data_IF_012933733362
#
_entry.id   IF_012933733362
#
_cell.length_a   1.000
_cell.length_b   1.000
_cell.length_c   1.000
_cell.angle_alpha   90.00
_cell.angle_beta   90.00
_cell.angle_gamma   90.00
#
_symmetry.space_group_name_H-M   'P 1'
#
loop_
_entity.id
_entity.type
_entity.pdbx_description
1 polymer ?
#
# COMPACT_ATOMS: atom_id res chain seq x y z
N UNK A 1 17.19 -0.13 8.00
CA UNK A 1 15.84 0.49 7.57
C UNK A 1 15.11 -0.31 7.14
N UNK A 2 13.93 -1.09 7.86
CA UNK A 2 12.87 -1.32 7.18
C UNK A 2 12.20 -1.14 6.00
N UNK A 3 11.61 -1.84 5.13
CA UNK A 3 11.56 -1.59 3.82
C UNK A 3 10.03 -2.24 3.85
N UNK A 4 8.75 -1.82 3.54
CA UNK A 4 7.79 -2.25 3.58
C UNK A 4 7.23 -1.43 1.62
N UNK A 5 6.41 -3.06 0.74
CA UNK A 5 6.09 -2.58 0.14
C UNK A 5 4.43 -2.92 0.03
N UNK A 6 3.51 -1.93 -0.07
CA UNK A 6 2.33 -2.59 -0.68
C UNK A 6 1.59 -1.95 -1.94
N UNK A 7 0.86 -3.26 -1.90
CA UNK A 7 0.87 -3.86 -3.00
C UNK A 7 -1.19 -3.54 -3.26
N UNK A 8 -1.92 -3.18 -4.22
CA UNK A 8 -3.18 -3.50 -4.43
C UNK A 8 -3.21 -3.78 -6.19
N UNK A 9 -4.37 -3.67 -6.74
CA UNK A 9 -4.44 -4.22 -8.52
C UNK A 9 -3.56 -2.76 -9.39
N UNK A 10 -3.96 -1.64 -8.92
CA UNK A 10 -4.54 -0.20 -9.76
C UNK A 10 -3.19 0.66 -9.35
N UNK A 11 -2.40 0.55 -8.39
CA UNK A 11 -1.75 1.48 -7.59
C UNK A 11 -2.02 2.97 -7.53
N UNK A 12 -3.23 3.41 -7.37
CA UNK A 12 -4.09 4.55 -7.31
C UNK A 12 -4.64 4.63 -5.81
N UNK A 13 -5.28 3.64 -5.27
CA UNK A 13 -6.06 3.36 -4.28
C UNK A 13 -5.59 3.54 -3.02
N UNK A 14 -5.79 2.21 -2.67
CA UNK A 14 -5.83 1.36 -1.31
C UNK A 14 -4.44 1.26 -0.96
N UNK A 15 -3.77 0.74 -1.99
CA UNK A 15 -2.17 1.04 -1.31
C UNK A 15 -1.52 2.12 -1.78
N UNK A 16 -1.87 3.27 -2.06
CA UNK A 16 -1.16 4.56 -1.87
C UNK A 16 -1.30 5.13 -0.81
N UNK A 17 -2.58 5.37 -0.17
CA UNK A 17 -3.13 5.42 0.96
C UNK A 17 -2.49 4.60 1.87
N UNK A 18 -2.01 3.49 2.09
CA UNK A 18 -1.33 2.48 3.06
C UNK A 18 -0.04 2.88 2.87
N UNK A 19 0.72 3.39 1.76
CA UNK A 19 2.14 4.37 1.85
C UNK A 19 2.49 5.53 2.41
N UNK A 20 1.01 6.56 2.07
CA UNK A 20 1.13 7.53 2.66
C UNK A 20 1.16 7.82 4.58
N UNK A 21 0.40 7.13 4.77
CA UNK A 21 -0.25 7.05 6.07
C UNK A 21 1.34 6.02 7.08
N UNK A 22 2.06 5.09 6.20
CA UNK A 22 3.10 4.21 6.78
C UNK A 22 3.88 5.23 6.87
N UNK A 23 4.46 6.53 6.26
CA UNK A 23 5.60 7.25 6.13
C UNK A 23 5.36 8.27 6.99
N UNK A 24 4.14 8.55 6.83
CA UNK A 24 3.65 9.62 7.64
C UNK A 24 3.87 9.38 9.46
N UNK A 25 3.69 8.25 9.81
CA UNK A 25 3.48 7.94 10.82
C UNK A 25 4.74 7.33 11.16
N UNK A 26 5.98 6.78 10.49
CA UNK A 26 7.17 5.92 10.95
C UNK A 26 7.93 7.23 11.04
N UNK A 27 8.13 8.53 10.31
CA UNK A 27 8.84 9.65 10.18
C UNK A 27 8.20 10.71 11.75
N UNK A 28 7.12 10.56 11.84
CA UNK A 28 6.36 10.89 13.18
C UNK A 28 7.18 10.17 14.64
N UNK A 29 7.17 9.14 14.42
CA UNK A 29 7.79 8.44 15.59
C UNK A 29 8.77 7.89 15.69
N UNK A 30 9.95 8.73 14.72
CA UNK A 30 11.14 8.16 14.47
C UNK A 30 11.66 6.67 14.17
N UNK A 31 10.76 6.09 13.58
CA UNK A 31 10.97 4.48 13.42
C UNK A 31 12.10 4.29 12.00
N UNK A 32 12.67 4.25 11.60
CA UNK A 32 14.22 3.76 10.78
C UNK A 32 13.18 2.80 9.96
N UNK A 33 11.85 3.29 9.48
CA UNK A 33 11.46 2.24 8.48
C UNK A 33 10.79 3.33 7.16
N UNK A 34 10.37 2.93 5.98
CA UNK A 34 9.80 3.23 4.94
C UNK A 34 9.22 2.20 4.22
N UNK A 35 7.75 3.13 3.73
CA UNK A 35 6.99 2.05 2.84
C UNK A 35 7.27 2.96 1.10
N UNK A 36 6.74 1.86 -0.21
CA UNK A 36 6.50 2.48 -1.14
C UNK A 36 5.44 1.55 -1.46
N UNK A 37 4.57 2.11 -2.36
CA UNK A 37 3.57 0.91 -3.33
C UNK A 37 3.72 1.14 -4.73
N UNK A 38 2.89 -0.65 -5.17
CA UNK A 38 2.76 -0.61 -6.30
C UNK A 38 1.65 -1.21 -6.88
N UNK A 39 1.38 -1.59 -8.03
CA UNK A 39 0.60 -2.83 -8.78
C UNK A 39 0.60 -3.46 -9.24
N UNK A 40 -0.17 -4.79 -9.11
CA UNK A 40 -0.27 -6.12 -9.52
C UNK A 40 -0.62 -6.26 -11.30
N UNK A 41 -1.57 -4.93 -11.35
CA UNK A 41 -2.04 -4.61 -12.85
C UNK A 41 -3.28 -3.89 -13.18
N UNK A 42 -1.78 -2.84 -13.23
CA UNK A 42 -1.81 -1.55 -13.64
C UNK A 42 -2.83 -0.70 -14.90
N UNK A 43 -2.11 -1.80 -15.99
CA UNK A 43 -2.75 -1.47 -17.10
C UNK A 43 -2.50 0.19 -17.61
N UNK A 44 -3.65 -0.05 -18.27
CA UNK A 44 -4.39 1.69 -18.57
C UNK A 44 -4.36 2.75 -17.45
N UNK A 45 -3.84 2.37 -15.90
CA UNK A 45 -3.66 3.46 -14.95
C UNK A 45 -2.23 3.90 -14.76
N UNK A 46 -1.55 3.42 -15.63
CA UNK A 46 -0.11 3.67 -15.94
C UNK A 46 -0.39 5.24 -15.85
N UNK A 47 -0.89 6.15 -16.38
CA UNK A 47 -1.06 7.72 -16.54
C UNK A 47 -1.54 8.14 -15.50
N UNK A 48 -2.32 7.35 -14.41
CA UNK A 48 -3.25 7.64 -13.63
C UNK A 48 -2.07 7.89 -12.35
N UNK A 49 -2.70 9.33 -11.24
CA UNK A 49 -2.15 9.63 -10.11
C UNK A 49 -2.90 9.01 -8.93
N UNK A 50 -3.01 8.92 -7.53
CA UNK A 50 -3.37 8.92 -6.48
C UNK A 50 -4.98 9.17 -6.79
N UNK A 51 -5.73 7.78 -6.82
CA UNK A 51 -7.39 8.56 -6.67
C UNK A 51 -7.84 9.30 -5.52
N UNK A 52 -8.92 10.14 -5.46
CA UNK A 52 -9.61 10.88 -5.18
C UNK A 52 -10.12 10.32 -3.93
N UNK A 53 -10.70 9.84 -3.65
CA UNK A 53 -11.08 9.24 -2.45
C UNK A 53 -10.07 9.01 -1.35
N UNK A 54 -8.99 8.40 -1.75
CA UNK A 54 -7.78 7.95 -1.12
C UNK A 54 -6.94 9.77 -0.64
N UNK A 55 -7.00 10.44 -1.43
CA UNK A 55 -6.74 12.12 -0.86
C UNK A 55 -7.57 12.64 -0.01
N UNK A 56 -8.84 12.44 -0.07
CA UNK A 56 -9.75 12.87 0.93
C UNK A 56 -9.63 12.29 2.39
N UNK A 57 -9.16 11.17 2.09
CA UNK A 57 -9.27 10.48 3.68
C UNK A 57 -7.95 10.99 4.64
N UNK A 58 -7.12 10.95 3.15
CA UNK A 58 -5.56 11.33 3.98
C UNK A 58 -5.53 12.89 4.64
N UNK A 59 -6.34 13.43 3.36
CA UNK A 59 -6.70 15.16 4.39
C UNK A 59 -7.35 15.44 5.42
N UNK A 60 -8.63 14.14 5.79
CA UNK A 60 -9.12 14.13 7.12
C UNK A 60 -8.16 13.86 7.87
N UNK A 61 -7.24 13.01 8.07
CA UNK A 61 -6.30 12.74 9.06
C UNK A 61 -4.96 13.63 9.22
N UNK A 62 -4.82 14.80 8.44
CA UNK A 62 -3.91 15.86 8.33
C UNK A 62 -3.12 15.29 7.68
N UNK A 63 -2.68 14.09 6.71
CA UNK A 63 -2.32 13.76 6.29
C UNK A 63 -1.69 14.24 5.12
N UNK A 64 -0.57 14.95 4.86
CA UNK A 64 0.34 15.61 3.34
C UNK A 64 0.74 14.83 2.72
N UNK A 65 0.13 13.79 1.28
CA UNK A 65 0.52 12.45 0.79
C UNK A 65 2.70 13.85 0.00
N UNK A 66 3.03 12.88 0.17
CA UNK A 66 4.64 13.41 -0.61
C UNK A 66 4.91 13.11 -1.68
N UNK A 67 3.79 12.04 -2.35
CA UNK A 67 3.77 11.48 -3.67
C UNK A 67 2.43 11.88 -4.42
N UNK A 68 1.31 12.69 -4.29
CA UNK A 68 0.02 12.62 -4.75
C UNK A 68 0.33 13.00 -6.25
N UNK A 69 1.51 13.28 -6.67
CA UNK A 69 1.50 13.77 -8.64
C UNK A 69 2.32 12.73 -8.83
N UNK A 70 2.77 11.50 -8.51
CA UNK A 70 3.21 10.39 -8.62
C UNK A 70 2.44 9.22 -9.76
N UNK A 71 2.73 9.01 -11.12
CA UNK A 71 1.75 8.15 -11.70
C UNK A 71 1.91 6.40 -10.84
N UNK A 72 0.83 5.97 -11.23
CA UNK A 72 0.93 4.43 -10.74
C UNK A 72 2.08 4.00 -11.93
N UNK A 73 2.54 2.61 -10.56
CA UNK A 73 3.42 2.39 -10.91
C UNK A 73 3.29 0.35 -10.98
N UNK A 74 3.85 -0.42 -11.82
CA UNK A 74 3.97 -2.10 -11.56
C UNK A 74 5.01 -2.73 -11.07
N UNK A 75 3.99 -3.39 -10.03
CA UNK A 75 5.32 -4.33 -9.51
C UNK A 75 6.58 -4.79 -9.75
N UNK A 76 6.41 -5.24 -11.28
CA UNK A 76 7.46 -5.64 -12.58
C UNK A 76 8.22 -4.93 -12.19
N UNK A 77 7.98 -3.52 -12.55
CA UNK A 77 9.41 -2.56 -12.21
C UNK A 77 10.16 -2.11 -10.79
N UNK A 78 9.92 -3.06 -9.88
CA UNK A 78 10.72 -2.97 -9.04
C UNK A 78 11.11 -4.34 -8.59
N UNK A 79 12.42 -4.19 -8.09
CA UNK A 79 13.47 -5.12 -7.63
C UNK A 79 13.08 -5.50 -6.04
N UNK A 80 12.16 -6.50 -6.02
CA UNK A 80 11.19 -7.01 -5.00
C UNK A 80 12.47 -7.51 -3.56
N UNK A 81 13.97 -7.96 -4.01
CA UNK A 81 14.50 -8.26 -2.54
C UNK A 81 14.59 -6.91 -1.97
N UNK A 82 14.67 -5.41 -2.01
CA UNK A 82 14.85 -4.48 -1.53
C UNK A 82 13.95 -4.47 -0.45
N UNK A 83 12.98 -5.05 -0.41
CA UNK A 83 11.78 -5.01 0.69
C UNK A 83 11.46 -6.18 1.61
N UNK A 84 11.81 -6.22 2.68
CA UNK A 84 11.30 -7.03 4.01
C UNK A 84 10.58 -7.25 4.18
N UNK A 85 9.15 -6.22 4.05
CA UNK A 85 7.93 -7.03 3.92
C UNK A 85 7.25 -6.99 2.52
N UNK A 86 6.01 -7.54 1.85
CA UNK A 86 5.43 -7.49 0.82
C UNK A 86 3.62 -7.53 1.50
N UNK A 87 3.15 -6.63 0.88
CA UNK A 87 1.87 -6.19 1.58
C UNK A 87 0.92 -5.69 0.30
N UNK A 88 -0.48 -7.43 0.11
CA UNK A 88 -1.04 -7.24 -0.45
C UNK A 88 -2.65 -6.77 0.79
N UNK A 89 -3.17 -5.75 -0.78
CA UNK A 89 -4.52 -5.34 -0.01
C UNK A 89 -5.57 -6.18 0.53
N UNK A 90 -5.93 -7.26 -0.15
CA UNK A 90 -6.95 -7.91 -0.25
C UNK A 90 -6.64 -9.56 -0.91
N UNK A 91 -6.87 -10.46 -0.34
CA UNK A 91 -6.32 -12.07 -0.07
C UNK A 91 -7.21 -12.32 -1.80
N UNK A 92 -8.16 -12.15 -1.52
CA UNK A 92 -9.19 -12.78 -2.90
C UNK A 92 -9.25 -12.20 -4.32
N UNK A 93 -8.91 -10.71 -4.24
CA UNK A 93 -8.38 -10.12 -4.92
C UNK A 93 -7.10 -10.70 -5.59
N UNK A 94 -5.85 -9.95 -4.66
CA UNK A 94 -4.62 -10.17 -5.36
C UNK A 94 -4.37 -11.55 -5.66
N UNK A 95 -4.23 -12.63 -4.42
CA UNK A 95 -3.98 -13.82 -4.47
C UNK A 95 -3.66 -14.53 -5.81
N UNK A 96 -4.27 -14.33 -6.64
CA UNK A 96 -4.49 -15.09 -7.85
C UNK A 96 -3.53 -14.37 -8.88
N UNK A 97 -3.26 -13.10 -8.91
CA UNK A 97 -2.78 -12.34 -9.41
C UNK A 97 -1.31 -12.52 -9.38
N UNK A 98 -1.13 -12.57 -7.97
CA UNK A 98 0.70 -13.01 -7.60
C UNK A 98 0.67 -14.24 -8.50
N UNK A 99 0.15 -15.50 -7.74
CA UNK A 99 -0.04 -16.76 -8.40
C UNK A 99 0.40 -16.62 -10.00
N UNK A 100 -0.73 -15.56 -11.12
CA UNK A 100 -0.54 -16.11 -12.06
C UNK A 100 1.12 -15.05 -12.61
N UNK A 101 1.63 -14.34 -11.79
CA UNK A 101 3.17 -13.82 -12.26
C UNK A 101 4.08 -14.85 -11.57
N UNK A 102 4.96 -14.77 -12.74
CA UNK A 102 6.06 -15.95 -12.35
C UNK A 102 6.91 -15.43 -11.55
N UNK A 103 7.27 -13.98 -11.84
CA UNK A 103 8.12 -13.14 -10.92
C UNK A 103 7.92 -12.71 -9.88
N UNK A 104 6.51 -13.02 -9.08
CA UNK A 104 5.82 -12.48 -7.36
C UNK A 104 5.88 -13.67 -7.01
N UNK A 105 5.28 -15.21 -7.75
CA UNK A 105 4.68 -16.35 -7.05
C UNK A 105 6.20 -16.84 -6.05
N UNK A 106 7.17 -16.79 -6.19
CA UNK A 106 8.04 -17.02 -5.26
C UNK A 106 8.28 -16.51 -4.02
N UNK A 107 7.91 -15.18 -3.35
CA UNK A 107 7.85 -14.21 -2.94
C UNK A 107 6.69 -14.34 -1.60
N UNK A 108 6.96 -14.15 -0.68
CA UNK A 108 5.94 -14.46 0.52
C UNK A 108 5.18 -12.98 0.63
N UNK A 109 4.12 -12.92 0.64
CA UNK A 109 3.01 -12.24 0.92
C UNK A 109 2.09 -11.94 2.02
N UNK A 110 1.90 -10.85 2.16
CA UNK A 110 1.06 -10.66 3.85
C UNK A 110 -0.34 -10.19 2.74
N UNK A 111 -1.30 -10.23 3.60
CA UNK A 111 -2.87 -10.33 2.90
C UNK A 111 -3.65 -9.17 3.92
N UNK A 112 -4.30 -8.40 3.34
CA UNK A 112 -4.62 -7.41 4.82
C UNK A 112 -6.25 -7.46 4.76
N UNK A 113 -7.08 -7.74 3.88
CA UNK A 113 -8.68 -8.14 3.50
C UNK A 113 -9.34 -6.50 3.34
N UNK A 114 -8.29 -5.58 3.19
CA UNK A 114 -9.10 -4.09 2.44
C UNK A 114 -10.03 -4.40 1.41
N UNK A 115 -10.81 -4.59 1.32
CA UNK A 115 -11.74 -4.82 0.42
C UNK A 115 -12.05 -3.82 -0.95
N UNK A 116 -11.70 -3.70 -2.05
CA UNK A 116 -12.00 -2.03 -2.37
C UNK A 116 -13.33 -1.74 -2.89
N UNK A 117 -13.54 -0.53 -3.52
CA UNK A 117 -14.82 -0.43 -4.09
C UNK A 117 -15.32 -1.06 -5.61
N UNK A 118 -16.55 -1.29 -5.75
CA UNK A 118 -17.95 -0.64 -4.96
C UNK A 118 -17.91 -1.67 -3.64
N UNK A 119 -17.44 -2.75 -3.93
CA UNK A 119 -17.96 -4.04 -2.64
C UNK A 119 -18.12 -3.28 -1.31
N UNK A 120 -17.18 -2.19 -0.67
CA UNK A 120 -16.66 -1.59 0.66
C UNK A 120 -16.29 -0.36 0.06
N UNK A 121 -17.07 0.96 0.73
CA UNK A 121 -16.97 2.94 0.24
C UNK A 121 -15.81 2.40 0.95
N UNK A 122 -15.16 3.77 -0.09
CA UNK A 122 -13.87 3.74 0.83
C UNK A 122 -13.63 4.38 2.22
N UNK A 123 -15.08 5.08 2.66
CA UNK A 123 -14.97 5.70 4.04
C UNK A 123 -15.18 4.46 4.92
N UNK A 124 -15.34 3.17 4.76
CA UNK A 124 -14.77 2.39 5.37
C UNK A 124 -14.04 1.49 5.61
N UNK A 125 -13.06 1.16 4.19
CA UNK A 125 -12.50 0.14 3.81
C UNK A 125 -10.63 1.17 4.59
N UNK A 126 -10.86 2.42 4.16
CA UNK A 126 -9.60 2.75 4.37
C UNK A 126 -9.27 3.41 6.05
N UNK A 127 -10.16 3.67 6.75
CA UNK A 127 -10.47 4.13 8.14
C UNK A 127 -9.85 2.00 8.71
N UNK A 128 -10.01 0.98 8.13
CA UNK A 128 -9.57 -0.47 8.32
C UNK A 128 -8.17 -0.50 8.46
N UNK A 129 -7.93 0.18 6.63
CA UNK A 129 -6.74 0.36 6.60
C UNK A 129 -4.96 0.96 7.51
N UNK A 130 -6.08 2.33 7.39
CA UNK A 130 -4.95 3.20 8.45
C UNK A 130 -5.10 2.42 9.99
N UNK A 131 -6.00 1.85 10.27
CA UNK A 131 -5.83 0.92 11.68
C UNK A 131 -4.25 -0.29 11.50
N UNK A 132 -4.73 -1.00 10.40
CA UNK A 132 -3.73 -2.26 10.03
C UNK A 132 -2.36 -1.39 10.00
N UNK A 133 -2.54 0.07 9.11
CA UNK A 133 -1.10 0.35 9.03
C UNK A 133 -0.50 1.07 10.40
N UNK A 134 -1.21 1.08 11.09
CA UNK A 134 -0.78 2.19 12.61
C UNK A 134 -0.33 0.84 13.07
N UNK A 135 -0.71 -0.53 13.50
CA UNK A 135 -0.56 -1.76 14.45
C UNK A 135 0.90 -2.24 13.43
N UNK A 136 0.82 -2.26 12.09
CA UNK A 136 2.36 -2.62 11.72
C UNK A 136 3.29 -1.57 12.25
N UNK A 137 3.02 -0.34 12.30
CA UNK A 137 4.02 0.92 12.63
C UNK A 137 4.27 0.95 14.59
N UNK A 138 3.85 0.68 15.12
CA UNK A 138 3.46 -0.07 16.54
C UNK A 138 4.02 -0.85 16.65
N UNK A 139 4.09 -2.33 15.88
CA UNK A 139 4.46 -3.59 15.98
C UNK A 139 6.19 -3.37 15.70
N UNK A 140 6.67 -2.42 14.56
CA UNK A 140 7.89 -2.33 14.55
C UNK A 140 8.82 -1.51 15.59
N UNK A 141 8.11 -0.45 16.38
CA UNK A 141 8.68 0.24 17.22
C UNK A 141 8.93 -0.52 18.76
N UNK A 142 8.27 -1.73 19.25
CA UNK A 142 8.18 -2.57 20.24
C UNK A 142 9.50 -3.66 19.05
N UNK A 143 10.12 -3.65 18.26
CA UNK A 143 11.49 -4.14 17.75
C UNK A 143 12.76 -3.72 17.86
N UNK A 144 12.68 -2.46 17.94
CA UNK A 144 13.55 -1.28 17.92
C UNK A 144 14.34 -1.07 19.70
#
# INVERSE_FOLDING_TARGET
MHNILFVCTANIFRSRFAEEVFNFLAITEKIPARAFSAGLNVGEYHIRKIYRPALEQLEKLNIKPKRPNELSLHIDELELTKYDQLICMDEAEHKPMVLSNSKLKEFNFEYWDIIDEPKVQSDISLPICYSKVKELVDGLKNKT
#
